data_IF_877617501681
#
_entry.id   IF_877617501681
#
_cell.length_a   1.000
_cell.length_b   1.000
_cell.length_c   1.000
_cell.angle_alpha   90.00
_cell.angle_beta   90.00
_cell.angle_gamma   90.00
#
_symmetry.space_group_name_H-M   'P 1'
#
loop_
_entity.id
_entity.type
_entity.pdbx_description
1 polymer ?
#
# COMPACT_ATOMS: atom_id res chain seq x y z
N UNK A 1 -3.32 -9.77 -7.04
CA UNK A 1 -2.58 -9.17 -7.37
C UNK A 1 -1.23 -8.01 -6.38
N UNK A 2 -1.58 -7.68 -5.43
CA UNK A 2 -0.46 -7.27 -4.51
C UNK A 2 0.94 -8.00 -4.75
N UNK A 3 1.48 -9.02 -4.23
CA UNK A 3 1.70 -9.83 -4.58
C UNK A 3 2.92 -9.45 -5.87
N UNK A 4 2.22 -9.76 -7.11
CA UNK A 4 2.74 -9.68 -8.08
C UNK A 4 3.06 -8.55 -8.79
N UNK A 5 2.54 -7.51 -7.80
CA UNK A 5 2.68 -5.96 -8.30
C UNK A 5 4.11 -5.62 -7.58
N UNK A 6 4.67 -5.90 -6.33
CA UNK A 6 5.29 -5.59 -5.23
C UNK A 6 6.66 -6.62 -6.26
N UNK A 7 6.51 -8.03 -6.91
CA UNK A 7 7.49 -8.68 -7.89
C UNK A 7 8.04 -7.89 -8.64
N UNK A 8 6.94 -6.86 -9.40
CA UNK A 8 6.85 -6.06 -10.50
C UNK A 8 8.11 -4.72 -10.38
N UNK A 9 8.00 -4.38 -9.19
CA UNK A 9 9.61 -3.25 -8.73
C UNK A 9 10.47 -3.94 -8.51
N UNK A 10 10.55 -5.34 -8.64
CA UNK A 10 12.03 -6.09 -8.11
C UNK A 10 13.66 -5.32 -9.19
N UNK A 11 13.23 -4.91 -10.08
CA UNK A 11 14.64 -4.08 -10.36
C UNK A 11 14.82 -3.06 -10.69
N UNK A 12 13.44 -1.96 -10.39
CA UNK A 12 13.95 -0.83 -9.65
C UNK A 12 14.44 -0.84 -8.20
N UNK A 13 14.00 -1.49 -7.30
CA UNK A 13 14.54 -1.61 -5.90
C UNK A 13 15.77 -1.78 -5.88
N UNK A 14 16.55 -3.17 -6.71
CA UNK A 14 17.77 -3.35 -6.66
C UNK A 14 18.73 -2.42 -6.84
N UNK A 15 18.15 -1.48 -8.01
CA UNK A 15 19.18 -0.52 -8.49
C UNK A 15 18.85 0.98 -7.26
N UNK A 16 18.31 0.89 -6.09
CA UNK A 16 17.93 1.43 -4.85
C UNK A 16 16.54 2.48 -5.30
N UNK A 17 15.99 2.38 -5.73
CA UNK A 17 14.27 3.04 -6.11
C UNK A 17 13.91 2.76 -4.62
N UNK A 18 13.90 3.39 -3.16
CA UNK A 18 12.51 3.77 -2.11
C UNK A 18 13.60 2.81 -1.31
N UNK A 19 14.56 1.57 -1.64
CA UNK A 19 15.92 0.93 -0.61
C UNK A 19 17.17 1.18 -1.25
N UNK A 20 17.51 2.55 -1.21
CA UNK A 20 19.11 2.81 -1.50
C UNK A 20 19.52 2.32 -0.38
N UNK A 21 19.41 2.18 0.60
CA UNK A 21 20.61 1.33 1.85
C UNK A 21 20.51 0.38 2.05
N UNK A 22 19.22 -0.43 1.52
CA UNK A 22 18.69 -2.13 1.65
C UNK A 22 18.31 -2.70 0.24
N UNK A 23 18.85 -2.64 -1.03
CA UNK A 23 17.76 -3.04 -1.90
C UNK A 23 17.69 -4.73 -1.86
N UNK A 24 18.06 -5.48 -1.29
CA UNK A 24 18.10 -6.72 -1.44
C UNK A 24 16.30 -7.21 -0.85
N UNK A 25 16.22 -6.39 0.87
CA UNK A 25 15.97 -6.32 1.70
C UNK A 25 14.44 -5.96 1.21
N UNK A 26 14.64 -4.38 0.53
CA UNK A 26 13.75 -3.74 -0.06
C UNK A 26 12.59 -4.45 -0.99
N UNK A 27 13.48 -5.71 -1.59
CA UNK A 27 12.37 -6.32 -2.28
C UNK A 27 11.17 -6.77 -1.97
N UNK A 28 11.23 -7.73 -1.01
CA UNK A 28 10.43 -8.24 0.21
C UNK A 28 9.90 -7.07 0.90
N UNK A 29 10.42 -5.84 1.41
CA UNK A 29 9.48 -4.77 1.75
C UNK A 29 8.38 -4.24 0.60
N UNK A 30 8.94 -3.96 -0.09
CA UNK A 30 7.67 -3.56 -0.93
C UNK A 30 6.59 -4.50 -1.51
N UNK A 31 7.33 -5.57 -1.41
CA UNK A 31 5.84 -7.03 -2.02
C UNK A 31 5.28 -6.74 -0.67
N UNK A 32 5.72 -6.81 0.43
CA UNK A 32 4.33 -6.88 1.53
C UNK A 32 3.76 -5.26 1.92
N UNK A 33 4.43 -4.22 1.36
CA UNK A 33 3.59 -3.07 0.99
C UNK A 33 2.45 -3.10 0.19
N UNK A 34 2.71 -3.30 -1.26
CA UNK A 34 1.72 -3.99 -2.30
C UNK A 34 0.74 -4.60 -1.92
N UNK A 35 1.15 -5.61 -0.77
CA UNK A 35 0.02 -6.88 -0.57
C UNK A 35 -0.64 -5.28 0.33
N UNK A 36 -0.55 -5.01 0.89
CA UNK A 36 -1.11 -4.27 2.02
C UNK A 36 -1.76 -2.72 1.18
N UNK A 37 -1.41 -2.29 0.50
CA UNK A 37 -2.00 -1.22 -0.15
C UNK A 37 -3.43 -1.72 -1.02
N UNK A 38 -2.76 -3.32 -1.64
CA UNK A 38 -4.20 -3.20 -2.74
C UNK A 38 -5.27 -3.59 -2.08
N UNK A 39 -6.23 -3.91 -1.23
CA UNK A 39 -7.23 -4.27 -0.94
C UNK A 39 -7.74 -2.55 -0.30
N UNK A 40 -6.70 -1.71 -0.08
CA UNK A 40 -7.60 -0.23 0.15
C UNK A 40 -8.00 0.12 -1.58
N UNK A 41 -7.37 -0.13 -2.36
CA UNK A 41 -7.15 0.66 -3.93
C UNK A 41 -8.11 -0.15 -4.20
N UNK A 42 -8.59 -1.41 -4.31
CA UNK A 42 -9.71 -2.60 -4.55
C UNK A 42 -10.89 -1.66 -4.06
N UNK A 43 -10.65 -1.75 -2.89
CA UNK A 43 -12.38 -0.83 -2.04
C UNK A 43 -12.92 0.03 -2.29
N UNK A 44 -11.72 1.37 -2.60
CA UNK A 44 -11.53 2.42 -3.12
C UNK A 44 -12.77 2.22 -4.62
N UNK A 45 -11.91 1.31 -5.81
CA UNK A 45 -12.36 1.19 -6.83
C UNK A 45 -14.19 0.39 -7.00
N UNK A 46 -14.37 -0.45 -6.15
CA UNK A 46 -15.85 -1.04 -6.00
C UNK A 46 -16.72 -0.40 -5.27
N UNK A 47 -16.32 0.68 -4.58
CA UNK A 47 -17.35 1.64 -3.87
C UNK A 47 -17.81 2.61 -5.37
N UNK A 48 -16.51 3.47 -5.66
CA UNK A 48 -16.67 4.20 -6.69
C UNK A 48 -17.08 4.28 -8.41
N UNK A 49 -17.05 2.90 -8.50
CA UNK A 49 -17.13 1.67 -9.75
C UNK A 49 -16.21 2.39 -10.89
N UNK A 50 -14.80 3.35 -10.53
CA UNK A 50 -14.56 4.25 -11.54
C UNK A 50 -12.70 4.24 -11.26
N UNK A 51 -11.96 3.61 -11.78
CA UNK A 51 -10.38 3.44 -12.58
C UNK A 51 -9.61 4.58 -11.65
N UNK A 52 -10.42 5.69 -12.18
CA UNK A 52 -9.91 7.65 -11.96
C UNK A 52 -9.70 7.53 -10.43
N UNK A 53 -10.31 6.94 -9.82
CA UNK A 53 -10.00 7.08 -8.16
C UNK A 53 -9.12 6.46 -7.50
N UNK A 54 -8.82 5.22 -8.05
CA UNK A 54 -7.66 4.25 -7.86
C UNK A 54 -6.48 5.25 -8.35
N UNK A 55 -5.94 5.59 -9.49
CA UNK A 55 -5.16 6.43 -10.10
C UNK A 55 -4.95 7.78 -9.72
N UNK A 56 -5.67 8.28 -8.83
CA UNK A 56 -6.01 9.98 -7.96
C UNK A 56 -5.32 9.53 -6.42
N UNK A 57 -6.07 7.93 -5.96
CA UNK A 57 -5.44 7.77 -4.79
C UNK A 57 -3.83 7.11 -4.97
N UNK A 58 -3.26 6.61 -5.84
CA UNK A 58 -2.05 6.25 -5.78
C UNK A 58 -1.14 7.49 -5.97
N UNK A 59 -1.62 7.97 -7.16
CA UNK A 59 -0.82 9.02 -7.49
C UNK A 59 -0.57 10.03 -6.51
N UNK A 60 -1.39 10.13 -5.45
CA UNK A 60 -1.18 11.38 -4.55
C UNK A 60 -0.01 10.66 -2.92
N UNK A 61 -0.79 9.55 -3.42
CA UNK A 61 0.41 8.63 -2.02
C UNK A 61 1.60 8.95 -2.40
N UNK A 62 2.32 8.59 -4.09
CA UNK A 62 3.56 8.95 -4.65
C UNK A 62 4.23 10.12 -4.35
N UNK A 63 3.10 11.31 -4.74
CA UNK A 63 3.52 12.86 -4.80
C UNK A 63 4.02 13.09 -2.96
N UNK A 64 3.03 12.20 -2.18
CA UNK A 64 3.29 12.60 -0.71
C UNK A 64 4.47 11.51 -0.38
N UNK A 65 4.93 10.57 -1.02
CA UNK A 65 6.04 9.15 -0.40
C UNK A 65 7.38 9.69 -0.08
N UNK A 66 7.80 10.49 -0.46
CA UNK A 66 9.29 11.36 -0.28
C UNK A 66 9.21 12.38 0.98
N UNK A 67 8.30 12.47 1.69
CA UNK A 67 7.84 13.62 2.76
C UNK A 67 8.52 13.22 3.73
N UNK A 68 8.36 11.74 4.17
CA UNK A 68 8.78 11.27 5.03
C UNK A 68 10.67 11.15 5.28
N UNK A 69 11.05 10.60 4.28
CA UNK A 69 12.67 11.06 3.67
C UNK A 69 13.26 11.83 4.28
N UNK A 70 12.40 13.05 3.45
CA UNK A 70 13.38 14.38 3.43
C UNK A 70 13.30 15.06 4.76
N UNK A 71 12.08 14.84 5.67
CA UNK A 71 12.04 15.38 7.16
C UNK A 71 12.38 15.09 8.34
N UNK A 72 12.45 13.59 8.32
CA UNK A 72 12.43 12.85 9.42
C UNK A 72 14.40 12.78 9.41
N UNK A 73 14.51 13.01 10.94
CA UNK A 73 16.09 12.30 11.23
C UNK A 73 16.25 11.17 11.83
N UNK A 74 16.88 10.44 11.74
CA UNK A 74 17.21 8.82 12.19
C UNK A 74 16.64 7.82 11.88
N UNK A 75 16.77 6.33 11.71
CA UNK A 75 16.23 5.58 11.16
C UNK A 75 17.05 5.11 9.94
N UNK A 76 16.51 4.31 9.18
CA UNK A 76 16.43 4.18 7.60
C UNK A 76 15.29 4.13 6.56
N UNK A 77 15.73 3.54 5.48
CA UNK A 77 15.06 3.44 4.31
C UNK A 77 14.23 2.00 4.65
N UNK A 78 14.24 1.01 5.50
CA UNK A 78 13.40 0.12 6.14
C UNK A 78 12.01 0.35 7.16
N UNK A 79 12.94 1.70 8.13
CA UNK A 79 12.19 1.98 9.14
C UNK A 79 10.80 3.03 8.91
N UNK A 80 11.68 4.18 8.17
CA UNK A 80 11.42 5.23 7.50
C UNK A 80 10.17 5.71 6.70
N UNK A 81 8.93 6.72 6.47
CA UNK A 81 8.20 7.13 5.02
C UNK A 81 7.18 5.77 4.87
N UNK A 82 6.94 6.23 3.66
CA UNK A 82 5.25 4.87 3.24
C UNK A 82 5.61 4.00 3.05
N UNK A 83 6.74 3.17 2.50
CA UNK A 83 7.30 2.16 2.74
C UNK A 83 8.10 1.35 3.36
N UNK A 84 8.74 2.34 4.17
CA UNK A 84 9.12 1.64 5.90
C UNK A 84 7.92 1.24 6.68
N UNK A 85 8.43 0.78 8.05
CA UNK A 85 7.40 0.06 8.56
C UNK A 85 6.26 0.89 9.51
N UNK A 86 6.68 2.29 9.50
CA UNK A 86 5.76 3.27 9.58
C UNK A 86 4.57 3.21 8.66
N UNK A 87 4.64 3.34 7.78
CA UNK A 87 4.13 2.97 6.26
C UNK A 87 3.11 1.57 6.68
N UNK A 88 3.94 0.21 6.97
CA UNK A 88 2.97 -0.75 7.32
C UNK A 88 2.25 -0.97 7.98
N UNK A 89 2.48 -0.85 9.59
CA UNK A 89 1.86 -0.47 10.65
C UNK A 89 0.73 0.64 10.48
N UNK A 90 0.75 1.90 9.51
CA UNK A 90 -0.62 2.60 9.14
C UNK A 90 -1.14 2.06 8.11
N UNK A 91 -0.81 1.08 7.08
CA UNK A 91 -1.75 0.64 6.41
C UNK A 91 -2.08 -0.57 6.79
N UNK A 92 -1.83 -1.42 7.51
CA UNK A 92 -2.63 -2.56 8.27
C UNK A 92 -3.57 -1.98 9.20
N UNK A 93 -3.26 -0.88 10.20
CA UNK A 93 -4.54 -0.14 10.82
C UNK A 93 -5.24 0.42 9.96
N UNK A 94 -5.31 0.96 8.68
CA UNK A 94 -6.28 1.44 7.79
C UNK A 94 -6.98 -0.12 6.89
N UNK A 95 -6.32 -1.05 6.58
CA UNK A 95 -7.46 -2.19 6.04
C UNK A 95 -7.94 -2.70 7.71
N UNK A 96 -7.58 -2.67 8.43
CA UNK A 96 -8.60 -3.17 9.79
C UNK A 96 -9.50 -2.24 10.05
N UNK A 97 -9.38 -1.11 9.61
CA UNK A 97 -10.54 0.07 10.06
C UNK A 97 -11.31 -0.09 8.91
N UNK A 98 -10.68 -0.21 7.96
CA UNK A 98 -11.56 -0.40 6.47
C UNK A 98 -12.67 -1.89 6.44
N UNK A 99 -12.11 -3.00 7.22
CA UNK A 99 -12.99 -4.07 7.15
C UNK A 99 -13.64 -4.09 8.02
N UNK A 100 -13.37 -3.18 9.44
CA UNK A 100 -14.81 -2.90 10.55
C UNK A 100 -15.26 -2.12 9.95
N UNK A 101 -15.23 -0.97 9.16
CA UNK A 101 -16.05 -0.20 8.52
C UNK A 101 -17.42 -0.80 7.84
N UNK A 102 -16.65 -1.75 6.71
CA UNK A 102 -17.50 -2.24 5.61
C UNK A 102 -18.23 -3.19 6.66
N UNK A 103 -17.68 -3.75 7.50
CA UNK A 103 -18.43 -4.79 8.06
C UNK A 103 -19.93 -4.41 9.14
N UNK A 104 -19.57 -3.46 9.72
CA UNK A 104 -20.45 -3.11 10.53
C UNK A 104 -21.30 -1.74 10.37
N UNK A 105 -20.68 -0.80 9.35
CA UNK A 105 -21.58 0.52 9.11
C UNK A 105 -21.80 0.17 7.76
N UNK A 106 -21.29 -0.29 6.53
CA UNK A 106 -22.10 -0.58 5.24
C UNK A 106 -22.46 -2.10 5.25
N UNK A 107 -22.12 -2.93 5.63
CA UNK A 107 -22.96 -4.22 5.57
C UNK A 107 -22.91 -4.58 4.64
N UNK A 108 -21.85 -4.21 3.51
CA UNK A 108 -21.74 -4.61 2.14
C UNK A 108 -20.81 -5.54 2.35
N UNK A 109 -19.62 -6.06 2.90
CA UNK A 109 -18.97 -7.29 3.64
C UNK A 109 -18.31 -7.66 2.18
N UNK A 110 -17.72 -6.51 1.48
CA UNK A 110 -16.68 -6.54 0.34
C UNK A 110 -15.46 -7.31 0.96
N UNK A 111 -15.16 -7.42 1.86
CA UNK A 111 -14.04 -8.12 2.30
C UNK A 111 -14.18 -9.41 2.45
N UNK A 112 -15.07 -9.71 2.57
CA UNK A 112 -15.82 -11.12 2.36
C UNK A 112 -16.54 -12.06 1.60
N UNK A 113 -17.07 -11.54 0.72
CA UNK A 113 -17.64 -11.83 -0.81
C UNK A 113 -16.55 -12.68 -1.39
N UNK A 114 -16.93 -13.49 -2.22
CA UNK A 114 -15.93 -14.07 -3.47
C UNK A 114 -16.03 -13.41 -4.49
N UNK A 115 -14.85 -13.48 -5.51
CA UNK A 115 -14.90 -12.86 -6.35
C UNK A 115 -15.91 -12.47 -7.49
N UNK A 116 -16.69 -13.56 -7.76
CA UNK A 116 -17.62 -13.66 -8.31
C UNK A 116 -19.31 -12.95 -7.92
N UNK A 117 -19.21 -12.31 -6.70
CA UNK A 117 -20.78 -11.84 -6.05
C UNK A 117 -20.73 -9.90 -6.59
N UNK A 118 -19.85 -9.84 -7.45
CA UNK A 118 -19.49 -8.00 -7.23
C UNK A 118 -20.17 -7.67 -8.70
#
# INVERSE_FOLDING_TARGET
TGFIWGLWHFPLILIGHNYPQHPITGVGMMTIWCILLSPVITYIVIKSKSVITAAIYHGTLNAIAGIGVLYLVGGNDLTNGVTGIAGFITLLLINIAFFFYDRYITKENIFTKEIGEF
#
